data_IF_553765343655
#
_entry.id   IF_553765343655
#
_cell.length_a   1.000
_cell.length_b   1.000
_cell.length_c   1.000
_cell.angle_alpha   90.00
_cell.angle_beta   90.00
_cell.angle_gamma   90.00
#
_symmetry.space_group_name_H-M   'P 1'
#
loop_
_entity.id
_entity.type
_entity.pdbx_description
1 polymer ?
#
# COMPACT_ATOMS: atom_id res chain seq x y z
N UNK A 1 -6.78 -31.67 17.54
CA UNK A 1 -7.57 -30.39 17.41
C UNK A 1 -7.17 -29.30 18.04
N UNK A 2 -6.60 -28.94 19.69
CA UNK A 2 -6.13 -27.66 20.19
C UNK A 2 -4.99 -27.19 19.50
N UNK A 3 -3.90 -27.84 18.60
CA UNK A 3 -3.05 -27.61 18.19
C UNK A 3 -3.47 -26.44 17.14
N UNK A 4 -4.09 -27.12 15.62
CA UNK A 4 -4.31 -26.24 15.29
C UNK A 4 -5.44 -25.45 15.39
N UNK A 5 -6.28 -25.17 16.39
CA UNK A 5 -6.68 -23.78 17.60
C UNK A 5 -5.98 -22.96 17.09
N UNK A 6 -4.82 -23.32 17.90
CA UNK A 6 -3.70 -22.48 18.44
C UNK A 6 -2.68 -21.75 17.56
N UNK A 7 -2.85 -22.26 16.27
CA UNK A 7 -2.61 -22.18 14.68
C UNK A 7 -2.99 -21.44 14.55
N UNK A 8 -4.50 -21.64 14.22
CA UNK A 8 -5.65 -20.82 13.21
C UNK A 8 -5.84 -19.24 14.18
N UNK A 9 -5.94 -19.31 16.05
CA UNK A 9 -5.61 -18.31 16.60
C UNK A 9 -4.71 -16.91 16.18
N UNK A 10 -3.03 -18.06 16.37
CA UNK A 10 -2.33 -17.44 16.00
C UNK A 10 -2.35 -16.49 14.61
N UNK A 11 -2.73 -17.22 13.71
CA UNK A 11 -2.31 -16.18 12.65
C UNK A 11 -3.25 -15.46 11.96
N UNK A 12 -4.57 -15.42 12.48
CA UNK A 12 -5.50 -14.74 12.15
C UNK A 12 -6.48 -13.51 13.42
N UNK A 13 -5.24 -13.72 14.60
CA UNK A 13 -5.64 -13.08 15.41
C UNK A 13 -4.61 -12.45 16.34
N UNK A 14 -3.18 -12.30 15.52
CA UNK A 14 -2.10 -11.63 16.31
C UNK A 14 -1.71 -10.63 15.00
N UNK A 15 -1.16 -9.41 15.22
CA UNK A 15 -0.51 -9.15 14.16
C UNK A 15 0.88 -9.48 13.62
N UNK A 16 1.42 -9.94 14.29
CA UNK A 16 2.67 -11.48 13.56
C UNK A 16 1.87 -11.90 13.14
N UNK A 17 0.74 -13.24 13.06
CA UNK A 17 0.39 -13.96 12.50
C UNK A 17 -0.24 -13.47 10.94
N UNK A 18 -1.15 -12.24 11.30
CA UNK A 18 -1.93 -11.46 10.10
C UNK A 18 -0.65 -10.88 8.79
N UNK A 19 1.09 -10.16 9.68
CA UNK A 19 2.07 -10.14 9.16
C UNK A 19 2.32 -11.54 8.41
N UNK A 20 2.61 -12.75 9.17
CA UNK A 20 2.79 -13.73 8.25
C UNK A 20 2.11 -14.59 7.25
N UNK A 21 0.70 -14.35 7.39
CA UNK A 21 -0.52 -14.41 6.76
C UNK A 21 0.49 -13.94 5.53
N UNK A 22 0.15 -12.39 5.07
CA UNK A 22 0.00 -11.31 4.55
C UNK A 22 1.86 -11.94 3.28
N UNK A 23 2.70 -11.76 4.08
CA UNK A 23 3.73 -12.32 3.30
C UNK A 23 4.52 -13.58 2.97
N UNK A 24 3.91 -14.91 3.47
CA UNK A 24 3.55 -16.16 2.87
C UNK A 24 2.45 -16.08 1.47
N UNK A 25 1.43 -15.07 1.69
CA UNK A 25 0.10 -14.64 0.24
C UNK A 25 1.59 -14.10 -0.64
N UNK A 26 2.10 -12.95 -0.46
CA UNK A 26 3.21 -12.11 -1.44
C UNK A 26 3.86 -13.22 -1.88
N UNK A 27 4.80 -14.21 -1.15
CA UNK A 27 5.68 -14.99 -1.46
C UNK A 27 5.09 -16.38 -2.75
N UNK A 28 3.89 -16.44 -2.21
CA UNK A 28 2.98 -17.73 -2.87
C UNK A 28 2.45 -16.78 -4.89
N UNK A 29 2.03 -15.56 -4.63
CA UNK A 29 1.79 -14.67 -5.97
C UNK A 29 3.21 -14.07 -6.62
N UNK A 30 4.51 -13.80 -5.75
CA UNK A 30 5.60 -13.81 -6.09
C UNK A 30 6.33 -15.05 -7.25
N UNK A 31 6.03 -16.39 -6.21
CA UNK A 31 6.59 -17.48 -6.90
C UNK A 31 5.76 -17.92 -8.02
N UNK A 32 4.68 -17.92 -8.10
CA UNK A 32 3.69 -18.09 -9.10
C UNK A 32 3.39 -17.22 -10.39
N UNK A 33 3.14 -15.85 -10.23
CA UNK A 33 3.19 -15.10 -11.22
C UNK A 33 4.77 -14.53 -11.98
N UNK A 34 5.36 -14.53 -10.97
CA UNK A 34 6.80 -14.41 -11.28
C UNK A 34 7.57 -15.12 -12.65
N UNK A 35 6.80 -16.03 -13.12
CA UNK A 35 7.42 -17.43 -14.14
C UNK A 35 6.66 -16.67 -15.46
N UNK A 36 5.84 -16.18 -15.00
CA UNK A 36 5.17 -15.37 -16.39
C UNK A 36 5.80 -14.09 -17.03
N UNK A 37 7.16 -13.15 -16.44
CA UNK A 37 7.88 -12.97 -16.82
C UNK A 37 8.50 -12.91 -17.91
N UNK A 38 8.81 -11.76 -18.81
CA UNK A 38 9.92 -12.04 -20.11
C UNK A 38 11.02 -13.08 -20.03
N UNK A 39 12.08 -12.78 -19.41
CA UNK A 39 13.03 -13.77 -18.66
C UNK A 39 11.96 -15.73 -18.73
N UNK A 40 11.20 -15.70 -18.35
CA UNK A 40 10.88 -16.70 -18.04
C UNK A 40 9.99 -17.46 -19.39
N UNK A 41 9.33 -16.38 -19.84
CA UNK A 41 8.81 -16.80 -21.89
C UNK A 41 10.17 -17.67 -22.33
N UNK A 42 11.07 -17.06 -22.25
CA UNK A 42 12.33 -17.88 -23.16
C UNK A 42 13.05 -18.67 -22.32
N UNK A 43 12.43 -19.45 -21.30
CA UNK A 43 12.64 -20.62 -20.77
C UNK A 43 11.97 -21.83 -21.20
N UNK A 44 10.11 -20.97 -21.15
CA UNK A 44 9.13 -21.53 -21.87
C UNK A 44 8.52 -22.06 -20.29
N UNK A 45 9.01 -21.30 -19.35
CA UNK A 45 8.68 -21.66 -17.88
C UNK A 45 7.13 -21.31 -17.82
N UNK A 46 6.95 -19.79 -18.47
CA UNK A 46 5.57 -18.95 -18.33
C UNK A 46 4.72 -20.23 -18.93
N UNK A 47 5.01 -20.85 -20.19
CA UNK A 47 4.06 -21.72 -21.02
C UNK A 47 3.08 -22.90 -20.21
N UNK A 48 4.32 -24.03 -19.47
CA UNK A 48 4.13 -24.68 -18.43
C UNK A 48 3.36 -24.30 -17.29
N UNK A 49 3.62 -23.00 -16.77
CA UNK A 49 2.70 -22.45 -15.76
C UNK A 49 1.41 -22.12 -16.45
N UNK A 50 1.15 -21.57 -17.23
CA UNK A 50 -0.08 -21.04 -18.07
C UNK A 50 -0.79 -22.78 -17.95
N UNK A 51 -0.50 -23.24 -19.15
CA UNK A 51 -1.40 -24.61 -19.30
C UNK A 51 -1.75 -25.54 -17.66
N UNK A 52 -0.87 -25.27 -17.09
CA UNK A 52 -0.94 -26.51 -15.37
C UNK A 52 -2.54 -25.74 -14.91
N UNK A 53 -2.46 -23.84 -15.01
CA UNK A 53 -3.35 -23.44 -14.08
C UNK A 53 -4.11 -22.99 -15.24
N UNK A 54 -4.43 -23.03 -16.04
CA UNK A 54 -5.57 -22.93 -17.15
C UNK A 54 -5.55 -21.40 -17.47
N UNK A 55 -4.76 -20.70 -17.36
CA UNK A 55 -4.43 -19.21 -16.90
C UNK A 55 -5.04 -18.38 -18.49
N UNK A 56 -6.04 -17.80 -18.43
CA UNK A 56 -6.66 -17.26 -20.12
C UNK A 56 -5.65 -15.49 -20.29
N UNK A 57 -4.71 -15.52 -21.12
CA UNK A 57 -3.58 -15.22 -21.71
C UNK A 57 -4.04 -14.25 -23.01
N UNK A 58 -4.74 -13.14 -23.18
CA UNK A 58 -4.33 -12.60 -24.44
C UNK A 58 -3.13 -11.39 -24.25
N UNK A 59 -2.67 -11.05 -25.10
CA UNK A 59 -2.06 -10.25 -25.71
C UNK A 59 -2.39 -8.94 -25.27
N UNK A 60 -3.39 -8.48 -26.01
CA UNK A 60 -4.51 -7.05 -25.89
C UNK A 60 -4.81 -6.21 -24.30
N UNK A 61 -5.14 -7.71 -23.35
CA UNK A 61 -5.04 -7.39 -22.24
C UNK A 61 -4.06 -7.45 -20.81
N UNK A 62 -2.59 -7.54 -21.95
CA UNK A 62 -1.16 -7.40 -20.95
C UNK A 62 -1.09 -6.61 -19.76
N UNK A 63 -1.18 -4.67 -20.35
CA UNK A 63 -1.43 -3.93 -19.20
C UNK A 63 -2.10 -4.15 -18.30
N UNK A 64 -3.52 -4.33 -18.64
CA UNK A 64 -4.34 -4.61 -17.61
C UNK A 64 -3.77 -5.22 -16.37
N UNK A 65 -3.59 -6.62 -17.01
CA UNK A 65 -3.22 -7.74 -15.91
C UNK A 65 -1.84 -7.33 -15.18
N UNK A 66 -0.44 -7.11 -15.86
CA UNK A 66 0.45 -6.17 -15.14
C UNK A 66 -0.19 -5.20 -14.06
N UNK A 67 -0.79 -4.03 -14.29
CA UNK A 67 -1.56 -3.53 -13.14
C UNK A 67 -2.09 -3.89 -11.86
N UNK A 68 -2.98 -4.62 -12.57
CA UNK A 68 -3.73 -5.63 -11.32
C UNK A 68 -3.32 -6.44 -10.49
N UNK A 69 -1.51 -7.01 -11.11
CA UNK A 69 -1.01 -7.66 -10.17
C UNK A 69 0.00 -6.94 -9.54
N UNK A 70 -0.03 -5.64 -9.87
CA UNK A 70 1.09 -4.74 -8.86
C UNK A 70 -0.02 -4.37 -8.10
N UNK A 71 -1.22 -3.79 -8.11
CA UNK A 71 -2.27 -3.67 -7.18
C UNK A 71 -2.62 -4.51 -6.17
N UNK A 72 -2.53 -5.84 -6.46
CA UNK A 72 -3.04 -7.17 -5.33
C UNK A 72 -1.63 -6.99 -4.52
N UNK A 73 -0.54 -7.60 -5.08
CA UNK A 73 0.76 -6.99 -4.03
C UNK A 73 1.01 -5.36 -3.29
N UNK A 74 0.40 -4.82 -3.74
CA UNK A 74 0.69 -3.12 -3.29
C UNK A 74 -0.31 -3.55 -2.07
N UNK A 75 -1.68 -3.93 -2.17
CA UNK A 75 -2.60 -4.03 -1.11
C UNK A 75 -2.48 -4.83 0.08
N UNK A 76 -1.32 -6.16 -0.23
CA UNK A 76 -0.62 -6.76 0.52
C UNK A 76 0.71 -6.24 1.39
N UNK A 77 1.51 -5.59 0.54
CA UNK A 77 2.78 -4.86 1.29
C UNK A 77 1.95 -3.71 2.13
N UNK A 78 1.34 -2.56 1.79
CA UNK A 78 0.08 -1.75 2.81
C UNK A 78 -0.55 -2.44 4.03
N UNK A 79 -0.93 -3.30 3.84
CA UNK A 79 -1.61 -4.43 5.16
C UNK A 79 -0.40 -4.72 6.10
N UNK A 80 1.00 -5.29 5.47
CA UNK A 80 1.88 -5.39 6.41
C UNK A 80 2.48 -4.23 7.50
N UNK A 81 2.51 -3.12 6.38
CA UNK A 81 3.01 -2.03 7.03
C UNK A 81 2.02 -1.30 8.55
N UNK A 82 0.58 -1.39 8.05
CA UNK A 82 -0.63 -0.83 8.75
C UNK A 82 -0.62 -1.74 10.36
N UNK A 83 -0.04 -3.64 10.07
CA UNK A 83 -0.21 -4.40 10.85
C UNK A 83 1.01 -3.95 11.53
N UNK A 84 2.72 -3.46 11.18
CA UNK A 84 3.40 -2.63 12.29
C UNK A 84 3.26 -1.82 12.92
N UNK A 85 2.45 -0.93 12.12
CA UNK A 85 2.38 0.63 12.46
C UNK A 85 1.26 0.71 14.07
N UNK A 86 0.12 -0.69 13.81
CA UNK A 86 -0.32 -0.85 15.04
C UNK A 86 -0.32 -1.70 15.72
N UNK A 87 1.05 -2.15 15.53
CA UNK A 87 1.97 -2.94 16.95
C UNK A 87 2.53 -1.81 17.51
N UNK A 88 3.36 -1.14 16.64
CA UNK A 88 4.48 -0.81 17.15
C UNK A 88 4.01 1.62 17.71
N UNK A 89 3.04 1.56 17.46
CA UNK A 89 2.46 2.71 17.81
C UNK A 89 1.35 2.94 18.63
N UNK A 90 1.33 3.33 19.91
CA UNK A 90 0.27 3.10 21.09
C UNK A 90 -1.01 3.55 20.39
N UNK A 91 -2.18 2.61 20.46
CA UNK A 91 -3.55 3.41 20.45
C UNK A 91 -4.34 2.22 20.68
N UNK A 92 -6.01 2.17 20.84
CA UNK A 92 -6.85 1.72 21.45
C UNK A 92 -6.85 0.15 20.86
N UNK A 93 -6.99 -0.49 21.91
CA UNK A 93 -6.96 -1.65 21.21
C UNK A 93 -8.01 -2.06 20.06
N UNK A 94 -9.03 -1.64 20.53
CA UNK A 94 -10.42 -1.71 19.69
C UNK A 94 -10.16 -0.72 18.32
N UNK A 95 -9.55 0.23 18.24
CA UNK A 95 -8.85 0.96 16.85
C UNK A 95 -8.25 -0.16 16.43
N UNK A 96 -7.41 -1.04 16.46
CA UNK A 96 -5.70 -1.49 16.50
C UNK A 96 -7.06 -3.33 15.76
N UNK A 97 -7.58 -3.57 16.22
CA UNK A 97 -8.51 -4.92 15.97
C UNK A 97 -9.55 -4.38 15.00
N UNK A 98 -10.32 -3.30 14.51
CA UNK A 98 -10.84 -2.94 13.66
C UNK A 98 -10.08 -2.73 12.74
N UNK A 99 -9.17 -1.78 12.72
CA UNK A 99 -7.83 -1.59 11.55
C UNK A 99 -7.51 -2.72 10.90
N UNK A 100 -7.05 -3.68 11.52
CA UNK A 100 -6.48 -5.07 11.52
C UNK A 100 -7.40 -5.63 10.76
N UNK A 101 -8.68 -6.06 11.31
CA UNK A 101 -9.27 -6.67 10.72
C UNK A 101 -10.37 -6.46 9.06
N UNK A 102 -10.30 -4.87 9.19
CA UNK A 102 -10.68 -4.43 7.62
C UNK A 102 -10.04 -4.38 6.64
N UNK A 103 -8.57 -4.59 7.14
CA UNK A 103 -7.38 -4.24 5.90
C UNK A 103 -7.04 -5.36 5.89
N UNK A 104 -7.11 -6.55 6.23
CA UNK A 104 -7.05 -8.08 6.16
C UNK A 104 -7.65 -8.52 5.21
N UNK A 105 -9.18 -8.29 5.15
CA UNK A 105 -10.21 -8.72 4.46
C UNK A 105 -9.93 -8.17 3.28
N UNK A 106 -9.92 -6.10 3.27
CA UNK A 106 -9.51 -5.64 1.95
C UNK A 106 -8.31 -6.23 1.23
N UNK A 107 -7.37 -6.40 1.69
CA UNK A 107 -6.40 -6.86 0.68
C UNK A 107 -6.32 -8.25 0.45
N UNK A 108 -7.03 -9.53 1.09
CA UNK A 108 -7.30 -10.57 0.67
C UNK A 108 -8.32 -10.64 -0.56
N UNK A 109 -9.23 -9.75 -0.39
CA UNK A 109 -10.41 -9.83 -1.80
C UNK A 109 -10.25 -8.85 -3.17
N UNK A 110 -8.93 -8.26 -2.65
CA UNK A 110 -8.64 -7.31 -3.37
C UNK A 110 -7.07 -8.46 -4.37
N UNK A 111 -6.88 -9.39 -3.78
CA UNK A 111 -5.38 -10.02 -3.97
C UNK A 111 -6.01 -11.42 -4.79
N UNK A 112 -7.50 -12.23 -4.36
CA UNK A 112 -7.74 -13.12 -4.82
C UNK A 112 -8.53 -12.84 -6.18
N UNK A 113 -9.42 -11.93 -5.96
CA UNK A 113 -10.52 -11.52 -7.08
C UNK A 113 -9.84 -10.54 -8.12
N UNK A 114 -8.85 -10.09 -7.79
CA UNK A 114 -7.74 -8.98 -8.73
C UNK A 114 -7.13 -9.84 -9.61
N UNK A 115 -6.42 -10.76 -8.95
CA UNK A 115 -5.59 -12.41 -9.80
C UNK A 115 -6.69 -13.16 -10.68
N UNK A 116 -8.06 -13.48 -10.08
CA UNK A 116 -9.05 -14.20 -10.69
C UNK A 116 -9.28 -13.35 -11.93
N UNK A 117 -10.10 -11.97 -12.02
CA UNK A 117 -10.31 -11.18 -13.07
C UNK A 117 -9.42 -11.37 -14.36
N UNK A 118 -7.84 -10.98 -13.75
CA UNK A 118 -6.82 -10.40 -14.61
C UNK A 118 -6.49 -11.87 -15.07
N UNK A 119 -6.42 -13.06 -15.00
CA UNK A 119 -5.48 -14.27 -15.53
C UNK A 119 -6.54 -15.36 -15.28
N UNK A 120 -7.44 -15.82 -15.33
CA UNK A 120 -9.13 -16.40 -15.05
C UNK A 120 -10.10 -15.90 -16.25
N UNK A 121 -10.31 -15.62 -17.06
CA UNK A 121 -11.13 -15.22 -18.06
C UNK A 121 -12.57 -13.99 -17.57
N UNK A 122 -11.68 -12.65 -16.93
CA UNK A 122 -12.78 -11.44 -16.69
C UNK A 122 -13.74 -11.24 -16.26
N UNK A 123 -14.01 -12.22 -15.64
CA UNK A 123 -15.33 -12.30 -14.92
C UNK A 123 -15.21 -10.93 -13.99
N UNK A 124 -16.54 -10.25 -14.31
CA UNK A 124 -16.99 -9.01 -13.50
C UNK A 124 -16.73 -9.03 -12.17
N UNK A 125 -17.72 -9.79 -11.69
CA UNK A 125 -18.11 -10.15 -10.38
C UNK A 125 -16.75 -10.21 -9.36
N UNK A 126 -15.95 -10.76 -9.85
CA UNK A 126 -14.55 -10.91 -9.61
C UNK A 126 -13.44 -9.66 -9.47
N UNK A 127 -13.89 -8.64 -10.63
CA UNK A 127 -13.19 -7.04 -10.50
C UNK A 127 -13.93 -6.03 -9.25
N UNK A 128 -15.19 -6.61 -9.46
CA UNK A 128 -16.28 -5.39 -8.96
C UNK A 128 -15.92 -6.27 -6.98
N UNK A 129 -15.41 -7.69 -6.88
CA UNK A 129 -15.03 -7.89 -5.23
C UNK A 129 -13.37 -7.26 -5.16
N UNK A 130 -12.64 -7.23 -6.05
CA UNK A 130 -11.69 -6.31 -6.17
C UNK A 130 -11.49 -4.84 -6.05
N UNK A 131 -12.51 -4.36 -6.54
CA UNK A 131 -12.41 -2.73 -6.30
C UNK A 131 -13.34 -2.77 -5.00
N UNK A 132 -14.50 -3.86 -4.56
CA UNK A 132 -14.31 -3.94 -3.01
C UNK A 132 -13.50 -4.38 -2.17
N UNK A 133 -12.57 -5.06 -2.28
CA UNK A 133 -11.06 -4.91 -1.44
C UNK A 133 -10.59 -3.66 -1.34
N UNK A 134 -10.36 -2.96 -2.58
CA UNK A 134 -9.42 -1.70 -2.17
C UNK A 134 -10.29 -0.94 -1.37
N UNK A 135 -11.80 -0.91 -2.03
CA UNK A 135 -12.49 0.32 -1.18
C UNK A 135 -12.66 -0.06 0.40
N UNK A 136 -12.29 -1.14 0.98
CA UNK A 136 -12.01 -1.43 2.41
C UNK A 136 -10.46 -1.37 2.80
N UNK A 137 -9.59 -1.70 2.03
CA UNK A 137 -7.91 -0.80 2.29
C UNK A 137 -8.39 0.75 2.47
N UNK A 138 -8.60 1.42 1.72
CA UNK A 138 -8.72 2.71 1.90
C UNK A 138 -9.53 3.52 3.36
N UNK A 139 -10.64 2.50 3.41
CA UNK A 139 -11.57 3.01 4.54
C UNK A 139 -10.42 2.51 6.27
N UNK A 140 -9.76 1.46 6.10
CA UNK A 140 -8.95 0.76 6.82
C UNK A 140 -7.81 1.92 7.23
N UNK A 141 -7.58 2.29 6.21
CA UNK A 141 -6.49 3.44 5.94
C UNK A 141 -7.44 5.35 7.13
N UNK A 142 -8.44 4.95 6.19
CA UNK A 142 -9.34 6.66 7.34
C UNK A 142 -9.48 5.93 8.50
N UNK A 143 -9.77 4.58 8.97
CA UNK A 143 -9.61 4.27 10.88
C UNK A 143 -8.38 4.55 10.96
N UNK A 144 -6.73 4.01 10.37
CA UNK A 144 -5.60 4.49 11.03
C UNK A 144 -5.43 5.72 10.81
N UNK A 145 -6.19 6.48 10.09
CA UNK A 145 -5.86 8.28 10.27
C UNK A 145 -6.19 8.47 11.59
N UNK A 146 -7.53 8.33 11.81
CA UNK A 146 -8.02 8.67 12.96
C UNK A 146 -7.57 8.34 14.21
N UNK A 147 -7.03 7.23 14.03
CA UNK A 147 -6.39 6.23 15.26
C UNK A 147 -4.78 6.98 15.74
N UNK A 148 -4.00 7.39 14.69
CA UNK A 148 -2.70 8.24 14.70
C UNK A 148 -3.03 9.50 15.13
N UNK A 149 -4.17 10.36 15.23
CA UNK A 149 -4.47 11.78 15.34
C UNK A 149 -3.69 12.19 16.28
N UNK A 150 -2.53 12.73 16.01
CA UNK A 150 -1.83 13.45 17.26
C UNK A 150 -2.17 14.81 18.23
N UNK A 151 -3.22 14.97 18.10
CA UNK A 151 -3.25 16.14 19.14
C UNK A 151 -4.39 15.59 20.05
N UNK A 152 -4.55 14.10 20.19
CA UNK A 152 -5.00 13.14 21.23
C UNK A 152 -4.06 13.27 22.58
N UNK A 153 -4.59 14.13 23.63
CA UNK A 153 -3.79 14.60 25.19
C UNK A 153 -2.59 12.79 25.70
N UNK A 154 -3.58 12.67 25.46
CA UNK A 154 -3.02 10.82 26.28
C UNK A 154 -1.90 10.18 25.40
N UNK A 155 -1.26 10.67 24.35
CA UNK A 155 -0.17 10.61 23.40
C UNK A 155 0.73 11.43 23.63
N UNK A 156 0.73 12.61 23.93
CA UNK A 156 1.85 13.54 24.73
C UNK A 156 2.74 13.24 25.21
N UNK A 157 4.09 13.66 24.76
CA UNK A 157 5.34 13.02 25.74
C UNK A 157 5.58 13.99 26.29
N UNK A 158 6.39 13.51 27.90
CA UNK A 158 6.73 14.49 28.82
C UNK A 158 8.20 15.92 28.90
N UNK A 159 7.78 16.56 30.00
CA UNK A 159 9.15 17.33 29.12
C UNK A 159 10.30 16.22 29.37
N UNK A 160 11.46 16.64 28.86
CA UNK A 160 12.64 16.00 29.04
C UNK A 160 13.09 14.68 27.99
N UNK A 161 11.67 14.76 27.43
CA UNK A 161 11.77 13.34 26.37
C UNK A 161 12.44 13.40 25.45
N UNK A 162 12.99 11.98 25.45
CA UNK A 162 14.58 11.69 24.57
C UNK A 162 14.02 11.75 23.13
N UNK A 163 12.89 11.54 22.87
CA UNK A 163 11.88 11.45 21.19
C UNK A 163 11.35 13.32 21.00
N UNK A 164 11.30 13.01 19.50
CA UNK A 164 11.15 14.40 19.22
C UNK A 164 9.20 14.68 19.57
N UNK A 165 9.71 15.64 20.11
CA UNK A 165 8.06 16.38 20.28
C UNK A 165 7.98 18.38 20.25
N UNK A 166 6.90 18.34 19.93
CA UNK A 166 6.54 20.17 19.99
C UNK A 166 6.87 20.54 21.23
N UNK A 167 6.98 22.11 21.83
CA UNK A 167 6.47 22.54 23.06
C UNK A 167 5.40 21.94 23.91
N UNK A 168 4.33 22.05 23.34
CA UNK A 168 3.40 21.44 23.75
C UNK A 168 2.90 20.13 24.31
N UNK A 169 4.14 19.11 23.68
CA UNK A 169 4.15 17.65 24.42
C UNK A 169 3.42 17.12 23.06
N UNK A 170 3.43 17.93 21.64
CA UNK A 170 2.85 16.79 20.76
C UNK A 170 4.37 15.80 20.34
N UNK A 171 3.58 14.40 20.23
CA UNK A 171 4.57 13.61 19.34
C UNK A 171 4.75 14.07 18.50
N UNK A 172 6.14 14.51 17.99
CA UNK A 172 6.38 14.59 16.28
C UNK A 172 6.18 13.40 15.54
N UNK A 173 6.77 11.96 16.13
CA UNK A 173 6.62 10.63 15.73
C UNK A 173 5.67 10.02 15.13
N UNK A 174 4.68 10.60 15.91
CA UNK A 174 3.08 10.18 15.79
C UNK A 174 2.65 11.23 14.72
N UNK A 175 3.04 12.55 14.65
CA UNK A 175 3.20 13.38 13.81
C UNK A 175 3.30 12.94 11.77
N UNK A 176 4.61 12.37 12.11
CA UNK A 176 5.15 11.67 11.06
C UNK A 176 4.33 10.62 10.60
N UNK A 177 4.17 9.60 11.47
CA UNK A 177 3.13 8.57 10.91
C UNK A 177 1.42 8.78 10.27
N UNK A 178 0.95 9.97 10.90
CA UNK A 178 -0.32 10.97 10.77
C UNK A 178 -0.17 11.63 9.33
N UNK A 179 1.12 12.25 8.87
CA UNK A 179 1.46 12.82 7.57
C UNK A 179 1.89 11.88 6.50
N UNK A 180 1.94 10.80 6.64
CA UNK A 180 2.92 9.33 6.20
C UNK A 180 1.19 8.68 5.67
N UNK A 181 -0.15 8.27 6.16
CA UNK A 181 -1.05 7.84 6.23
C UNK A 181 -1.91 8.83 5.44
N UNK A 182 -1.77 10.01 6.01
CA UNK A 182 -2.84 11.18 5.20
C UNK A 182 -1.99 11.36 3.58
N UNK A 183 -0.70 11.54 3.03
CA UNK A 183 -0.32 11.61 2.16
C UNK A 183 -0.34 10.61 1.09
N UNK A 184 -0.76 9.39 1.84
CA UNK A 184 -1.01 7.82 1.39
C UNK A 184 -2.27 7.76 1.13
N UNK A 185 -3.28 8.28 1.68
CA UNK A 185 -4.86 8.26 1.41
C UNK A 185 -5.07 9.82 0.39
N UNK A 186 -4.31 10.57 0.09
CA UNK A 186 -4.61 11.54 -0.92
C UNK A 186 -3.70 10.91 -2.19
N UNK A 187 -2.70 10.52 -2.22
CA UNK A 187 -2.36 9.87 -3.43
C UNK A 187 -3.52 8.64 -4.02
N UNK A 188 -3.65 7.92 -2.98
CA UNK A 188 -4.80 6.66 -3.67
C UNK A 188 -6.02 7.85 -4.05
N UNK A 189 -6.44 8.12 -3.36
CA UNK A 189 -7.61 9.19 -4.01
C UNK A 189 -7.19 10.25 -5.29
N UNK A 190 -6.28 10.13 -5.95
CA UNK A 190 -5.40 10.95 -7.05
C UNK A 190 -5.55 9.53 -7.86
N UNK A 191 -5.29 8.60 -7.72
CA UNK A 191 -5.05 7.15 -8.51
C UNK A 191 -6.11 6.49 -8.67
N UNK A 192 -7.28 6.59 -7.92
CA UNK A 192 -8.77 6.35 -8.06
C UNK A 192 -9.65 7.50 -8.79
N UNK A 193 -9.29 8.77 -8.74
CA UNK A 193 -9.96 9.62 -9.73
C UNK A 193 -9.43 9.07 -11.05
N UNK A 194 -8.37 8.83 -11.21
CA UNK A 194 -7.45 8.89 -12.52
C UNK A 194 -8.60 7.59 -13.11
N UNK A 195 -8.44 6.22 -12.09
CA UNK A 195 -9.33 4.95 -12.82
C UNK A 195 -10.46 5.10 -12.51
N UNK A 196 -11.33 6.15 -12.45
CA UNK A 196 -13.15 6.12 -12.54
C UNK A 196 -13.50 6.59 -13.89
N UNK A 197 -11.94 7.40 -14.65
CA UNK A 197 -12.49 7.80 -16.24
C UNK A 197 -11.45 6.24 -16.98
N UNK A 198 -11.61 5.36 -16.90
CA UNK A 198 -11.37 4.01 -17.81
C UNK A 198 -12.75 3.59 -18.17
N UNK A 199 -12.06 3.51 -19.54
CA UNK A 199 -13.38 3.66 -20.41
C UNK A 199 -14.25 4.83 -20.76
N UNK A 200 -13.72 5.87 -20.42
CA UNK A 200 -13.93 7.07 -20.70
C UNK A 200 -13.21 8.45 -20.84
N UNK A 201 -13.08 8.18 -21.53
CA UNK A 201 -11.26 9.28 -22.32
C UNK A 201 -10.43 8.60 -21.54
N UNK A 202 -10.09 7.66 -20.49
CA UNK A 202 -8.55 7.26 -20.18
C UNK A 202 -9.01 5.68 -20.72
N UNK A 203 -7.79 5.04 -20.93
CA UNK A 203 -7.24 3.91 -21.26
C UNK A 203 -6.26 3.16 -20.27
N UNK A 204 -5.91 1.86 -20.36
CA UNK A 204 -4.85 1.59 -19.61
C UNK A 204 -3.73 2.02 -21.02
N UNK A 205 -2.62 1.82 -19.92
CA UNK A 205 -1.42 2.12 -20.65
C UNK A 205 -0.59 1.31 -19.66
N UNK A 206 1.06 1.12 -19.63
CA UNK A 206 2.50 0.78 -18.67
C UNK A 206 2.74 1.96 -18.50
N UNK A 207 2.97 1.87 -17.06
CA UNK A 207 3.93 3.10 -17.05
C UNK A 207 5.76 3.23 -17.56
N UNK A 208 6.17 2.24 -17.62
CA UNK A 208 7.44 1.98 -18.68
C UNK A 208 6.79 3.07 -20.74
N UNK A 209 5.82 3.04 -20.91
CA UNK A 209 5.74 3.85 -22.25
C UNK A 209 6.13 5.06 -22.13
N UNK A 210 5.46 5.76 -20.91
CA UNK A 210 5.82 7.04 -20.61
C UNK A 210 7.10 7.56 -21.13
N UNK A 211 8.15 7.15 -20.99
CA UNK A 211 9.41 7.47 -22.11
C UNK A 211 9.90 7.50 -23.37
N UNK A 212 8.64 7.14 -23.63
CA UNK A 212 8.76 6.74 -25.29
C UNK A 212 7.59 7.67 -25.87
N UNK A 213 6.65 8.34 -25.32
CA UNK A 213 5.65 9.45 -26.15
C UNK A 213 6.27 10.60 -25.09
N UNK A 214 6.69 12.01 -25.70
CA UNK A 214 6.74 13.12 -24.79
C UNK A 214 5.72 14.08 -24.54
N UNK A 215 4.40 13.40 -24.97
CA UNK A 215 2.95 14.18 -24.65
C UNK A 215 2.04 13.22 -23.89
N UNK A 216 1.38 13.86 -22.70
CA UNK A 216 1.14 12.96 -21.44
C UNK A 216 -0.16 13.85 -21.44
N UNK A 217 -1.33 13.29 -21.01
CA UNK A 217 -2.99 13.62 -20.58
C UNK A 217 -2.81 14.04 -19.43
N UNK A 218 -3.52 14.67 -18.54
CA UNK A 218 -3.47 15.19 -17.59
C UNK A 218 -4.08 13.94 -16.29
N UNK A 219 -4.40 13.30 -16.58
CA UNK A 219 -4.92 11.55 -15.99
C UNK A 219 -3.97 10.85 -16.25
N UNK A 220 -3.20 10.65 -17.61
CA UNK A 220 -1.68 9.97 -17.35
C UNK A 220 -0.66 10.31 -16.58
N UNK A 221 -0.60 11.73 -16.74
CA UNK A 221 0.28 12.21 -15.67
C UNK A 221 0.12 12.41 -14.15
N UNK A 222 -1.33 12.18 -13.54
CA UNK A 222 -1.79 11.56 -12.63
C UNK A 222 -1.40 9.82 -12.08
N UNK A 223 -1.72 9.57 -12.77
CA UNK A 223 -0.96 8.17 -12.77
C UNK A 223 0.54 8.04 -12.81
N UNK A 224 1.39 8.70 -13.18
CA UNK A 224 2.74 9.27 -12.84
C UNK A 224 3.05 9.42 -11.46
N UNK A 225 2.55 10.39 -10.99
CA UNK A 225 2.57 11.28 -10.19
C UNK A 225 1.69 10.21 -8.87
N UNK A 226 0.98 9.26 -8.64
CA UNK A 226 0.54 8.54 -8.44
C UNK A 226 1.54 7.28 -7.93
N UNK A 227 1.79 6.44 -9.19
CA UNK A 227 2.80 5.34 -8.51
C UNK A 227 4.27 5.91 -8.07
N UNK A 228 4.64 6.85 -8.46
CA UNK A 228 6.20 7.37 -7.46
C UNK A 228 6.05 7.76 -6.03
N UNK A 229 5.06 8.18 -6.00
CA UNK A 229 4.80 9.00 -4.31
C UNK A 229 4.13 7.28 -3.86
N UNK A 230 3.41 6.54 -4.43
CA UNK A 230 2.86 5.50 -3.15
C UNK A 230 4.41 4.39 -2.97
N UNK A 231 5.07 4.11 -3.62
CA UNK A 231 6.42 3.69 -3.57
C UNK A 231 7.59 4.55 -2.46
N UNK A 232 7.47 6.20 -2.73
CA UNK A 232 8.35 6.80 -1.73
C UNK A 232 7.35 6.08 -0.34
N UNK A 233 6.32 6.43 -0.66
CA UNK A 233 5.53 6.78 1.00
C UNK A 233 5.43 5.33 1.80
N UNK A 234 5.86 4.31 0.84
CA UNK A 234 5.85 2.61 1.55
C UNK A 234 6.88 2.87 2.03
N UNK A 235 8.31 3.67 1.24
CA UNK A 235 9.47 3.66 2.19
C UNK A 235 9.95 4.60 3.41
N UNK A 236 8.92 5.80 3.22
CA UNK A 236 9.20 6.18 4.25
C UNK A 236 8.14 5.73 5.16
N UNK A 237 6.89 4.58 5.48
CA UNK A 237 6.30 4.02 6.35
C UNK A 237 7.57 2.96 6.82
N UNK A 238 8.41 2.14 5.92
CA UNK A 238 9.20 1.35 6.45
C UNK A 238 10.22 2.20 7.87
N UNK A 239 10.78 3.68 7.22
CA UNK A 239 11.61 3.82 7.62
C UNK A 239 11.31 4.39 9.29
N UNK A 240 9.84 4.71 9.34
CA UNK A 240 9.35 5.42 10.68
C UNK A 240 9.26 3.77 11.11
N UNK A 241 8.23 2.74 10.74
CA UNK A 241 8.50 1.52 11.38
C UNK A 241 10.01 0.64 11.94
N UNK A 242 11.25 0.99 11.19
CA UNK A 242 12.04 0.51 11.58
C UNK A 242 12.90 1.68 12.67
N UNK A 243 12.49 2.71 12.53
CA UNK A 243 12.91 3.79 13.47
C UNK A 243 12.93 3.86 15.17
N UNK A 244 11.42 3.27 14.80
CA UNK A 244 10.33 3.05 16.26
C UNK A 244 10.75 1.87 16.78
N UNK A 245 11.03 0.59 15.91
CA UNK A 245 10.91 -0.63 16.19
C UNK A 245 12.79 -0.57 16.75
N UNK A 246 14.03 0.12 16.55
CA UNK A 246 15.12 0.14 17.26
C UNK A 246 15.03 1.12 18.00
N UNK A 247 14.21 1.71 18.52
CA UNK A 247 14.04 2.33 19.51
C UNK A 247 15.36 3.98 19.11
N UNK A 248 14.94 4.02 18.15
CA UNK A 248 15.59 5.73 17.28
C UNK A 248 15.07 6.46 18.43
N UNK A 249 16.37 7.47 18.84
CA UNK A 249 15.90 8.59 20.18
C UNK A 249 17.34 9.23 19.87
N UNK A 250 16.96 10.46 20.42
CA UNK A 250 17.67 11.22 21.06
C UNK A 250 17.53 12.67 19.93
N UNK A 251 18.96 13.33 19.68
CA UNK A 251 19.32 14.66 18.74
C UNK A 251 18.98 14.47 17.56
N UNK A 252 19.55 13.24 16.56
CA UNK A 252 19.11 12.88 15.70
C UNK A 252 17.70 12.57 15.48
N UNK A 253 17.34 12.12 16.55
CA UNK A 253 15.75 11.42 16.01
C UNK A 253 14.84 13.07 16.32
N UNK A 254 15.14 14.19 17.09
CA UNK A 254 14.58 15.16 17.37
C UNK A 254 14.70 16.27 15.65
N UNK A 255 15.94 15.75 15.53
CA UNK A 255 16.15 16.46 13.85
C UNK A 255 15.25 15.79 13.04
N UNK A 256 15.33 14.67 12.67
CA UNK A 256 15.12 13.65 11.64
C UNK A 256 13.84 14.14 11.43
N UNK A 257 12.87 13.80 12.71
CA UNK A 257 11.60 13.30 12.75
C UNK A 257 10.87 14.69 11.89
N UNK A 258 11.27 16.07 12.50
CA UNK A 258 10.55 16.79 11.63
C UNK A 258 10.82 17.02 10.04
N UNK A 259 12.73 16.90 10.01
CA UNK A 259 12.76 16.69 8.50
C UNK A 259 11.64 15.77 7.59
N UNK A 260 11.94 14.72 8.18
CA UNK A 260 10.66 13.58 7.41
C UNK A 260 9.50 13.84 7.50
N UNK A 261 8.64 14.26 7.91
CA UNK A 261 7.44 14.94 8.11
C UNK A 261 7.29 16.07 6.26
N UNK A 262 8.84 17.41 6.86
CA UNK A 262 8.33 18.25 5.86
C UNK A 262 8.59 17.43 4.45
N UNK A 263 9.17 16.10 4.15
CA UNK A 263 10.03 15.23 3.32
C UNK A 263 8.72 14.71 2.58
N UNK A 264 8.04 13.85 3.67
CA UNK A 264 7.00 13.36 2.93
C UNK A 264 5.99 14.30 2.20
N UNK A 265 5.32 15.43 3.29
CA UNK A 265 4.62 16.31 2.10
C UNK A 265 5.14 16.80 1.08
N UNK A 266 5.99 17.61 1.01
CA UNK A 266 6.80 18.13 0.09
C UNK A 266 6.98 16.91 -1.31
N UNK A 267 7.63 16.04 -0.98
CA UNK A 267 7.58 14.68 -1.83
C UNK A 267 6.21 14.56 -2.82
N UNK A 268 5.47 14.39 -1.54
CA UNK A 268 3.92 14.52 -2.07
C UNK A 268 3.21 15.34 -3.08
N UNK A 269 3.64 16.59 -2.62
CA UNK A 269 3.30 17.96 -3.28
C UNK A 269 3.98 17.80 -4.67
N UNK A 270 5.46 17.79 -4.57
CA UNK A 270 5.83 17.40 -5.89
C UNK A 270 5.89 16.34 -6.88
N UNK A 271 5.32 15.01 -6.22
CA UNK A 271 4.78 14.11 -7.45
C UNK A 271 3.29 14.21 -7.99
N UNK A 272 2.39 14.92 -7.21
CA UNK A 272 1.01 15.39 -7.30
C UNK A 272 0.81 16.32 -8.68
N UNK A 273 2.19 17.67 -8.25
CA UNK A 273 2.44 18.73 -9.18
C UNK A 273 2.34 18.69 -10.51
N UNK A 274 3.26 17.38 -10.87
CA UNK A 274 3.50 16.98 -12.65
C UNK A 274 2.02 17.09 -13.12
N UNK A 275 0.42 16.87 -12.40
CA UNK A 275 -0.17 17.40 -13.27
C UNK A 275 -0.72 18.59 -13.76
N UNK A 276 -0.15 19.63 -13.04
CA UNK A 276 -0.11 21.06 -13.57
C UNK A 276 0.68 21.68 -13.90
N UNK A 277 1.84 21.13 -13.68
CA UNK A 277 3.28 21.97 -14.00
C UNK A 277 4.05 21.64 -15.65
N UNK A 278 4.29 22.70 -16.54
CA UNK A 278 4.25 22.05 -18.08
C UNK A 278 5.20 21.80 -18.54
N UNK A 279 6.68 22.18 -17.66
CA UNK A 279 8.00 21.41 -17.90
C UNK A 279 7.93 19.54 -17.28
N UNK A 280 6.78 19.17 -16.30
CA UNK A 280 6.82 18.35 -16.02
C UNK A 280 6.23 16.75 -17.06
#
# INVERSE_FOLDING_TARGET
>A
MQFLSKRFTYLFRSTRGLTLVAIAMVALVTAIWGTLSGPMVEWGVRDITVNLLGMDLHQADREGRVIMLYHTLAMAVIAIEVYFITEVVPMKRQEQVAINGVITIGYLLAMIFGLGFAYFGHNYAFHGLFLVGQTLIFFAGLMLLAALWPWKKEYYLPEGSPYSRSKKGVNLERVAFFAMAAMTLLSAIWGAVTGSYWGNGHETFLAEDIIRHPGHTALQKAIIGHLHIMVSLVAAAITLIVGRWLDFKGKLHKWGIPMGIIGIIVLTAGALSVVWLEWA
#
